data_IF_658507108622
#
_entry.id   IF_658507108622
#
_cell.length_a   1.000
_cell.length_b   1.000
_cell.length_c   1.000
_cell.angle_alpha   90.00
_cell.angle_beta   90.00
_cell.angle_gamma   90.00
#
_symmetry.space_group_name_H-M   'P 1'
#
loop_
_entity.id
_entity.type
_entity.pdbx_description
1 polymer ?
#
# COMPACT_ATOMS: atom_id res chain seq x y z
N UNK A 1 70.51 73.83 -17.34
CA UNK A 1 70.37 72.95 -16.44
C UNK A 1 69.27 71.76 -17.18
N UNK A 2 69.87 70.31 -17.08
CA UNK A 2 69.26 69.23 -18.10
C UNK A 2 69.16 68.31 -16.86
N UNK A 3 67.58 68.11 -16.79
CA UNK A 3 67.32 66.40 -15.86
C UNK A 3 67.08 65.53 -16.58
N UNK A 4 68.29 64.63 -16.15
CA UNK A 4 67.86 63.21 -16.32
C UNK A 4 66.59 62.81 -16.29
N UNK A 5 65.44 62.10 -16.91
CA UNK A 5 64.68 61.35 -16.37
C UNK A 5 64.93 60.04 -16.40
N UNK A 6 65.11 58.83 -15.05
CA UNK A 6 64.94 57.68 -14.88
C UNK A 6 64.32 56.65 -15.73
N UNK A 7 64.77 56.22 -16.71
CA UNK A 7 63.95 55.00 -17.40
C UNK A 7 64.01 53.60 -16.21
N UNK A 8 63.25 53.34 -15.24
CA UNK A 8 63.76 51.55 -14.34
C UNK A 8 62.51 51.37 -13.60
N UNK A 9 61.51 51.67 -14.50
CA UNK A 9 60.16 50.89 -13.71
C UNK A 9 59.19 49.51 -15.03
N UNK A 10 59.97 49.01 -16.15
CA UNK A 10 58.76 48.65 -16.91
C UNK A 10 59.16 46.85 -16.83
N UNK A 11 60.23 46.22 -15.83
CA UNK A 11 60.66 44.73 -15.50
C UNK A 11 59.79 44.45 -14.76
N UNK A 12 58.72 44.88 -13.85
CA UNK A 12 58.26 44.22 -12.67
C UNK A 12 56.74 44.04 -13.61
N UNK A 13 56.27 44.36 -14.59
CA UNK A 13 55.21 44.15 -15.20
C UNK A 13 54.94 42.86 -16.08
N UNK A 14 55.51 42.62 -17.06
CA UNK A 14 55.97 41.55 -17.80
C UNK A 14 56.06 40.23 -16.78
N UNK A 15 56.36 40.09 -15.24
CA UNK A 15 56.60 38.91 -14.46
C UNK A 15 54.96 38.83 -14.50
N UNK A 16 54.62 39.79 -13.66
CA UNK A 16 53.34 39.96 -13.29
C UNK A 16 51.92 39.16 -14.21
N UNK A 17 52.69 40.06 -15.24
CA UNK A 17 51.39 39.11 -16.83
C UNK A 17 51.71 37.63 -17.10
N UNK A 18 53.22 37.17 -16.88
CA UNK A 18 53.52 35.65 -17.05
C UNK A 18 52.62 35.03 -16.03
N UNK A 19 52.96 35.12 -14.88
CA UNK A 19 52.26 34.60 -13.53
C UNK A 19 50.56 34.29 -13.41
N UNK A 20 50.16 35.46 -14.48
CA UNK A 20 48.68 35.64 -14.29
C UNK A 20 48.53 34.04 -15.42
N UNK A 21 48.87 34.42 -16.83
CA UNK A 21 48.65 33.59 -17.83
C UNK A 21 49.33 32.55 -17.61
N UNK A 22 49.81 32.17 -16.68
CA UNK A 22 49.74 30.66 -16.11
C UNK A 22 49.29 29.90 -15.30
N UNK A 23 48.46 31.25 -14.67
CA UNK A 23 47.50 30.52 -13.29
C UNK A 23 46.38 30.35 -14.32
N UNK A 24 45.69 31.07 -15.33
CA UNK A 24 44.75 30.78 -15.92
C UNK A 24 44.78 29.42 -17.16
N UNK A 25 45.76 29.20 -17.39
CA UNK A 25 46.33 27.60 -18.08
C UNK A 25 45.92 26.76 -16.91
N UNK A 26 46.53 26.83 -15.82
CA UNK A 26 46.23 25.58 -14.86
C UNK A 26 44.74 25.33 -14.58
N UNK A 27 44.32 26.58 -14.55
CA UNK A 27 42.97 26.66 -14.44
C UNK A 27 42.15 26.02 -14.96
N UNK A 28 41.95 26.10 -17.16
CA UNK A 28 41.78 25.48 -17.96
C UNK A 28 41.84 24.63 -17.63
N UNK A 29 42.68 23.81 -17.45
CA UNK A 29 43.60 22.36 -17.55
C UNK A 29 42.77 21.41 -16.29
N UNK A 30 42.61 22.28 -15.37
CA UNK A 30 42.07 21.72 -14.11
C UNK A 30 40.17 21.56 -14.74
N UNK A 31 39.91 22.75 -15.53
CA UNK A 31 38.13 22.17 -16.01
C UNK A 31 38.46 20.99 -16.72
N UNK A 32 39.55 21.46 -17.65
CA UNK A 32 39.09 20.30 -18.85
C UNK A 32 39.16 19.07 -18.28
N UNK A 33 39.98 18.54 -17.06
CA UNK A 33 39.94 16.97 -16.26
C UNK A 33 38.58 17.19 -15.20
N UNK A 34 38.29 17.99 -14.57
CA UNK A 34 36.86 17.70 -14.25
C UNK A 34 35.83 17.17 -14.84
N UNK A 35 35.65 17.97 -16.22
CA UNK A 35 34.63 17.78 -17.00
C UNK A 35 34.68 16.49 -17.83
N UNK A 36 36.58 15.89 -18.26
CA UNK A 36 36.34 14.68 -18.37
C UNK A 36 35.79 13.58 -17.56
N UNK A 37 36.59 13.96 -15.87
CA UNK A 37 36.09 12.95 -15.10
C UNK A 37 34.19 12.81 -14.68
N UNK A 38 33.49 13.99 -15.02
CA UNK A 38 32.03 14.04 -15.14
C UNK A 38 31.47 13.23 -16.24
N UNK A 39 32.37 13.33 -17.59
CA UNK A 39 31.36 12.43 -18.68
C UNK A 39 31.97 11.21 -18.20
N UNK A 40 32.89 10.70 -17.92
CA UNK A 40 33.56 9.24 -17.31
C UNK A 40 31.81 8.99 -16.66
N UNK A 41 31.41 9.52 -15.20
CA UNK A 41 30.30 9.43 -14.43
C UNK A 41 29.01 9.11 -14.83
N UNK A 42 28.80 9.98 -15.96
CA UNK A 42 27.65 9.90 -16.84
C UNK A 42 27.59 8.85 -17.83
N UNK A 43 28.85 8.27 -18.47
CA UNK A 43 28.74 7.10 -19.13
C UNK A 43 28.61 5.88 -18.29
N UNK A 44 29.46 5.77 -17.30
CA UNK A 44 29.29 4.52 -16.39
C UNK A 44 27.82 4.35 -16.19
N UNK A 45 26.98 5.30 -15.35
CA UNK A 45 25.71 5.52 -15.39
C UNK A 45 24.59 5.23 -16.27
N UNK A 46 25.13 5.41 -17.35
CA UNK A 46 23.91 5.39 -18.85
C UNK A 46 24.56 3.71 -19.02
N UNK A 47 25.49 3.35 -19.02
CA UNK A 47 25.76 1.51 -19.33
C UNK A 47 25.17 0.82 -18.02
N UNK A 48 25.10 1.31 -16.72
CA UNK A 48 24.44 0.57 -15.68
C UNK A 48 23.31 0.45 -15.61
N UNK A 49 22.29 1.78 -16.17
CA UNK A 49 20.78 1.54 -16.91
C UNK A 49 20.62 1.00 -17.79
N UNK A 50 21.33 0.88 -19.15
CA UNK A 50 21.21 0.36 -20.18
C UNK A 50 21.14 -1.15 -19.79
N UNK A 51 22.04 -1.65 -18.85
CA UNK A 51 22.31 -3.39 -18.26
C UNK A 51 21.07 -3.84 -17.79
N UNK A 52 20.51 -2.45 -16.74
CA UNK A 52 19.51 -3.17 -16.06
C UNK A 52 17.96 -3.23 -16.87
N UNK A 53 17.85 -2.52 -17.76
CA UNK A 53 16.63 -2.32 -18.91
C UNK A 53 17.04 -3.52 -19.66
N UNK A 54 17.96 -3.96 -19.86
CA UNK A 54 17.97 -5.27 -21.07
C UNK A 54 17.75 -6.60 -20.32
N UNK A 55 17.96 -6.36 -18.76
CA UNK A 55 17.99 -7.54 -17.80
C UNK A 55 16.30 -7.44 -17.52
N UNK A 56 15.80 -6.46 -17.51
CA UNK A 56 14.23 -6.76 -17.18
C UNK A 56 13.41 -6.94 -18.45
N UNK A 57 13.94 -6.04 -19.67
CA UNK A 57 13.34 -6.89 -21.28
C UNK A 57 13.98 -8.40 -21.01
N UNK A 58 14.86 -9.10 -20.79
CA UNK A 58 14.70 -10.29 -20.82
C UNK A 58 13.86 -11.37 -20.33
N UNK A 59 13.87 -10.64 -18.87
CA UNK A 59 12.77 -11.58 -18.14
C UNK A 59 11.10 -11.20 -18.47
N UNK A 60 10.84 -10.19 -19.06
CA UNK A 60 9.07 -9.71 -19.34
C UNK A 60 9.73 -10.65 -20.56
N UNK A 61 10.56 -10.82 -21.41
CA UNK A 61 9.82 -11.88 -22.72
C UNK A 61 10.11 -13.10 -22.19
N UNK A 62 10.63 -13.36 -21.26
CA UNK A 62 10.34 -15.01 -20.49
C UNK A 62 9.22 -15.34 -19.66
N UNK A 63 8.59 -14.09 -19.23
CA UNK A 63 7.46 -13.71 -18.81
C UNK A 63 5.83 -14.12 -19.60
N UNK A 64 6.19 -13.45 -20.46
CA UNK A 64 5.39 -13.69 -22.03
C UNK A 64 5.64 -14.69 -22.50
N UNK A 65 6.78 -15.51 -22.86
CA UNK A 65 6.96 -16.63 -23.54
C UNK A 65 5.58 -17.95 -22.74
N UNK A 66 5.59 -17.86 -21.27
CA UNK A 66 5.38 -18.49 -20.25
C UNK A 66 3.79 -18.24 -20.55
N UNK A 67 2.98 -16.57 -20.79
CA UNK A 67 1.85 -16.38 -20.75
C UNK A 67 1.54 -17.18 -22.24
N UNK A 68 1.94 -17.21 -23.22
CA UNK A 68 1.83 -17.69 -24.29
C UNK A 68 1.34 -19.55 -24.30
N UNK A 69 2.51 -19.88 -23.69
CA UNK A 69 2.31 -21.02 -23.39
C UNK A 69 0.66 -21.27 -22.72
N UNK A 70 0.71 -20.89 -21.39
CA UNK A 70 -0.48 -20.70 -20.89
C UNK A 70 -1.90 -20.58 -21.56
N UNK A 71 -1.79 -19.60 -22.55
CA UNK A 71 -3.07 -19.18 -23.53
C UNK A 71 -3.63 -20.25 -24.14
N UNK A 72 -2.71 -21.65 -24.83
CA UNK A 72 -2.28 -22.29 -25.72
C UNK A 72 -3.00 -23.46 -24.95
N UNK A 73 -2.90 -23.62 -23.85
CA UNK A 73 -3.40 -24.95 -23.21
C UNK A 73 -4.46 -24.44 -22.73
N UNK A 74 -5.06 -23.45 -22.47
CA UNK A 74 -6.64 -22.61 -22.50
C UNK A 74 -7.16 -22.99 -23.82
N UNK A 75 -7.14 -22.94 -24.69
CA UNK A 75 -7.34 -22.87 -26.26
C UNK A 75 -7.55 -23.98 -26.46
N UNK A 76 -6.74 -25.09 -26.26
CA UNK A 76 -7.12 -26.91 -26.26
C UNK A 76 -7.99 -27.37 -25.17
N UNK A 77 -8.20 -26.84 -24.50
CA UNK A 77 -9.49 -26.80 -23.25
C UNK A 77 -10.70 -26.59 -23.88
N UNK A 78 -10.89 -25.40 -24.14
CA UNK A 78 -11.75 -24.75 -24.81
C UNK A 78 -12.74 -25.54 -25.98
N UNK A 79 -11.50 -25.78 -26.70
CA UNK A 79 -11.62 -27.12 -28.26
C UNK A 79 -12.49 -28.44 -28.02
N UNK A 80 -11.81 -29.03 -26.58
CA UNK A 80 -12.27 -30.16 -25.71
C UNK A 80 -13.77 -29.93 -25.44
N UNK A 81 -13.69 -28.87 -24.22
CA UNK A 81 -15.13 -28.13 -23.93
C UNK A 81 -16.50 -27.92 -24.82
N UNK A 82 -15.84 -27.67 -26.49
CA UNK A 82 -17.21 -27.36 -27.72
C UNK A 82 -17.30 -28.72 -28.15
N UNK A 83 -16.17 -29.76 -28.27
CA UNK A 83 -16.46 -30.77 -28.59
C UNK A 83 -17.38 -32.08 -27.88
N UNK A 84 -17.48 -31.56 -25.78
CA UNK A 84 -18.72 -32.20 -25.34
C UNK A 84 -19.40 -31.74 -25.66
N UNK A 85 -19.74 -30.10 -25.55
CA UNK A 85 -21.12 -29.38 -25.87
C UNK A 85 -21.67 -30.58 -27.31
N UNK A 86 -20.81 -30.22 -28.00
CA UNK A 86 -21.36 -30.88 -29.70
C UNK A 86 -22.12 -32.08 -29.27
N UNK A 87 -21.15 -33.05 -28.66
CA UNK A 87 -21.53 -34.41 -28.35
C UNK A 87 -23.41 -34.70 -27.45
N UNK A 88 -23.30 -33.76 -25.91
CA UNK A 88 -24.09 -33.86 -25.11
C UNK A 88 -25.32 -32.95 -26.05
N UNK A 89 -25.22 -32.42 -26.98
CA UNK A 89 -26.18 -31.99 -27.89
C UNK A 89 -26.82 -32.46 -28.65
N UNK A 90 -26.35 -33.42 -29.25
CA UNK A 90 -26.24 -34.95 -30.06
C UNK A 90 -27.28 -35.90 -29.41
N UNK A 91 -26.59 -36.36 -28.36
CA UNK A 91 -27.68 -36.95 -27.30
C UNK A 91 -28.83 -36.57 -27.02
N UNK A 92 -29.21 -35.47 -27.14
CA UNK A 92 -30.49 -35.09 -26.17
C UNK A 92 -31.14 -34.72 -27.21
N UNK A 93 -31.31 -34.62 -28.60
CA UNK A 93 -32.00 -34.46 -29.71
C UNK A 93 -32.27 -35.86 -30.24
N UNK A 94 -31.49 -37.21 -29.60
CA UNK A 94 -32.28 -38.04 -29.81
C UNK A 94 -32.83 -39.11 -28.46
N UNK A 95 -33.05 -38.14 -27.21
CA UNK A 95 -34.26 -39.09 -26.20
C UNK A 95 -35.50 -38.69 -27.17
N UNK A 96 -36.47 -39.81 -26.66
CA UNK A 96 -37.94 -39.55 -27.30
C UNK A 96 -38.84 -38.86 -26.23
N UNK A 97 -39.75 -38.11 -26.49
CA UNK A 97 -40.79 -37.66 -25.61
C UNK A 97 -41.53 -38.31 -24.62
N UNK A 98 -41.16 -38.36 -23.17
CA UNK A 98 -41.65 -39.23 -22.08
C UNK A 98 -43.16 -38.11 -22.13
N UNK A 99 -44.40 -38.63 -22.13
CA UNK A 99 -45.84 -37.59 -21.83
C UNK A 99 -46.11 -37.94 -20.21
N UNK A 100 -46.47 -36.78 -19.67
CA UNK A 100 -47.17 -36.79 -17.73
C UNK A 100 -47.97 -37.30 -18.14
N UNK A 101 -48.68 -38.44 -17.03
CA UNK A 101 -50.07 -38.92 -16.78
C UNK A 101 -50.36 -38.11 -15.24
N UNK A 102 -51.24 -37.02 -14.98
CA UNK A 102 -52.16 -36.49 -13.87
C UNK A 102 -53.17 -37.83 -13.41
N UNK A 103 -53.07 -37.96 -11.64
CA UNK A 103 -54.37 -38.11 -11.08
C UNK A 103 -53.82 -39.10 -9.80
N UNK A 104 -54.28 -37.85 -8.57
CA UNK A 104 -55.22 -38.13 -7.95
C UNK A 104 -55.78 -39.29 -7.01
N UNK A 105 -55.36 -39.42 -5.81
CA UNK A 105 -56.86 -39.02 -4.93
C UNK A 105 -56.36 -39.10 -3.54
N UNK A 106 -55.75 -38.46 -2.23
CA UNK A 106 -56.05 -38.79 -1.09
C UNK A 106 -56.75 -39.95 -0.12
N UNK A 107 -55.51 -40.29 1.16
CA UNK A 107 -56.81 -40.58 2.12
C UNK A 107 -55.58 -40.42 3.44
N UNK A 108 -56.08 -38.98 4.49
CA UNK A 108 -56.17 -39.27 5.97
C UNK A 108 -55.67 -40.46 6.33
N UNK A 109 -54.79 -40.16 7.28
CA UNK A 109 -55.48 -40.55 8.98
C UNK A 109 -54.39 -40.78 9.70
N UNK A 110 -54.33 -40.00 10.98
CA UNK A 110 -53.83 -40.28 12.38
C UNK A 110 -52.31 -40.13 12.67
N UNK A 111 -51.51 -39.37 13.13
CA UNK A 111 -50.11 -39.60 14.28
C UNK A 111 -50.32 -40.69 15.53
N UNK A 112 -49.51 -40.90 16.28
CA UNK A 112 -48.09 -40.78 16.76
C UNK A 112 -47.05 -41.44 16.85
N UNK A 113 -45.54 -40.98 17.55
CA UNK A 113 -44.71 -41.51 17.15
C UNK A 113 -44.48 -42.73 18.26
N UNK A 114 -43.16 -43.37 18.50
CA UNK A 114 -41.99 -43.19 19.19
C UNK A 114 -40.50 -43.41 18.65
N UNK A 115 -39.47 -42.53 19.36
CA UNK A 115 -38.25 -42.90 20.09
C UNK A 115 -37.30 -44.15 19.15
N UNK A 116 -36.09 -43.91 19.06
CA UNK A 116 -34.73 -43.70 19.94
C UNK A 116 -34.06 -45.40 19.53
N UNK A 117 -32.67 -44.98 19.27
CA UNK A 117 -32.03 -46.33 20.35
C UNK A 117 -31.23 -47.21 19.32
N UNK A 118 -29.82 -46.66 19.15
CA UNK A 118 -28.32 -47.67 19.13
C UNK A 118 -28.08 -48.65 17.55
N UNK A 119 -26.91 -48.10 17.03
CA UNK A 119 -25.66 -48.91 17.18
C UNK A 119 -26.08 -49.83 16.78
N UNK A 120 -25.26 -50.83 16.22
CA UNK A 120 -24.58 -51.81 16.77
C UNK A 120 -22.86 -52.25 14.90
N UNK A 121 -21.90 -51.96 15.97
CA UNK A 121 -20.69 -52.79 15.29
C UNK A 121 -20.50 -54.11 14.84
N UNK A 122 -20.10 -54.47 14.10
CA UNK A 122 -19.62 -55.89 14.05
C UNK A 122 -18.96 -56.14 13.00
N UNK A 123 -17.27 -56.46 12.52
CA UNK A 123 -16.12 -56.31 11.90
C UNK A 123 -16.47 -57.90 11.77
N UNK A 124 -15.65 -58.55 10.79
CA UNK A 124 -14.90 -59.44 10.49
C UNK A 124 -15.48 -60.42 9.15
N UNK A 125 -14.75 -60.98 8.73
CA UNK A 125 -13.69 -61.06 7.82
C UNK A 125 -13.44 -62.31 6.63
N UNK A 126 -12.52 -62.02 5.91
CA UNK A 126 -12.23 -63.10 4.97
C UNK A 126 -12.88 -63.52 3.90
N UNK A 127 -11.99 -63.11 2.03
CA UNK A 127 -11.32 -63.72 1.76
C UNK A 127 -11.37 -63.96 0.16
N UNK A 128 -10.34 -63.38 -0.70
CA UNK A 128 -9.53 -64.22 -1.32
C UNK A 128 -9.33 -63.25 -2.72
N UNK A 129 -8.52 -62.83 -2.64
CA UNK A 129 -7.62 -62.39 -4.06
C UNK A 129 -7.42 -63.61 -5.33
N UNK A 130 -6.87 -63.40 -6.30
CA UNK A 130 -5.58 -62.68 -7.51
C UNK A 130 -5.77 -62.26 -9.02
N UNK A 131 -5.36 -61.68 -9.09
CA UNK A 131 -3.81 -61.12 -9.13
C UNK A 131 -3.33 -60.18 -9.81
N UNK A 132 -2.27 -59.18 -9.31
CA UNK A 132 -1.45 -58.49 -10.60
C UNK A 132 -0.86 -57.38 -10.56
N UNK A 133 0.09 -56.52 -10.22
CA UNK A 133 1.08 -56.46 -9.77
C UNK A 133 1.96 -55.33 -10.18
N UNK A 134 3.22 -55.35 -9.24
CA UNK A 134 4.45 -54.51 -9.18
C UNK A 134 4.02 -52.95 -9.27
N UNK A 135 4.30 -51.99 -8.65
CA UNK A 135 5.52 -51.54 -8.29
C UNK A 135 5.95 -50.71 -7.55
N UNK A 136 6.82 -50.67 -5.84
CA UNK A 136 7.41 -49.95 -5.43
C UNK A 136 7.67 -48.20 -4.93
N UNK A 137 6.95 -47.78 -4.35
CA UNK A 137 7.57 -46.58 -3.17
C UNK A 137 9.28 -46.63 -2.99
N UNK A 138 9.60 -45.41 -3.40
CA UNK A 138 10.42 -44.87 -1.44
C UNK A 138 9.82 -43.50 -0.87
N UNK A 139 10.22 -43.61 0.15
CA UNK A 139 9.65 -43.06 1.48
C UNK A 139 10.81 -42.07 1.82
N UNK A 140 10.53 -40.83 2.55
CA UNK A 140 11.15 -40.48 3.19
C UNK A 140 12.39 -39.40 3.30
N UNK A 141 11.96 -37.87 3.15
CA UNK A 141 13.02 -37.62 4.28
C UNK A 141 12.50 -35.76 3.58
N UNK A 142 11.42 -35.46 4.93
CA UNK A 142 11.81 -34.07 5.62
C UNK A 142 12.71 -32.48 5.43
N UNK A 143 12.41 -32.08 4.05
CA UNK A 143 12.47 -30.90 3.82
C UNK A 143 11.78 -29.92 4.79
N UNK A 144 11.94 -29.52 5.94
CA UNK A 144 11.46 -28.51 6.63
C UNK A 144 11.03 -26.91 6.08
N UNK A 145 9.40 -26.61 5.76
CA UNK A 145 9.43 -25.36 5.69
C UNK A 145 10.20 -24.68 5.97
N UNK A 146 11.30 -23.64 5.45
CA UNK A 146 11.95 -22.94 5.62
C UNK A 146 10.67 -21.52 5.12
N UNK A 147 10.15 -21.24 6.46
CA UNK A 147 9.53 -20.05 6.33
C UNK A 147 10.69 -18.90 5.48
N UNK A 148 10.40 -18.99 4.10
CA UNK A 148 10.85 -17.54 3.57
C UNK A 148 10.66 -16.45 4.59
N UNK A 149 11.61 -16.31 5.28
CA UNK A 149 11.63 -14.96 5.77
C UNK A 149 10.75 -13.47 4.44
N UNK A 150 10.26 -13.30 3.80
CA UNK A 150 9.96 -12.41 2.95
C UNK A 150 10.77 -11.16 3.14
N UNK A 151 11.94 -11.08 3.09
CA UNK A 151 12.42 -9.82 2.55
C UNK A 151 11.74 -8.76 2.02
N UNK A 152 11.55 -8.11 3.19
CA UNK A 152 10.57 -6.65 2.32
C UNK A 152 11.23 -6.01 1.03
N UNK A 153 10.53 -5.77 0.21
CA UNK A 153 11.48 -5.38 -0.88
C UNK A 153 12.08 -3.89 -0.65
N UNK A 154 13.01 -3.99 -0.93
CA UNK A 154 14.41 -2.64 -1.07
C UNK A 154 13.55 -1.91 -1.65
N UNK A 155 12.86 -1.04 -0.69
CA UNK A 155 12.02 0.69 -1.16
C UNK A 155 12.78 2.09 -1.56
N UNK A 156 12.63 2.35 -2.80
CA UNK A 156 13.61 3.31 -2.82
C UNK A 156 13.64 4.63 -1.90
N UNK A 157 14.57 5.69 -2.13
CA UNK A 157 13.96 6.69 -1.35
C UNK A 157 12.72 7.47 -0.88
N UNK A 158 12.33 7.78 -2.32
CA UNK A 158 10.76 8.18 -2.66
C UNK A 158 9.87 7.30 -1.93
N UNK A 159 10.02 6.09 -2.18
CA UNK A 159 8.64 5.33 -1.38
C UNK A 159 8.65 5.18 -0.25
N UNK A 160 10.32 5.09 0.01
CA UNK A 160 10.03 5.15 1.61
C UNK A 160 9.64 6.95 2.46
N UNK A 161 10.16 7.83 1.97
CA UNK A 161 9.59 8.93 2.47
C UNK A 161 7.73 8.74 2.72
N UNK A 162 7.59 8.17 0.99
CA UNK A 162 5.67 8.34 0.98
C UNK A 162 4.99 7.91 1.63
N UNK A 163 6.24 6.37 2.18
CA UNK A 163 5.68 5.10 3.46
C UNK A 163 5.77 5.78 4.45
N UNK A 164 6.52 6.10 4.94
CA UNK A 164 7.00 7.43 6.53
C UNK A 164 5.67 8.28 6.51
N UNK A 165 5.27 9.44 5.23
CA UNK A 165 4.03 10.23 5.22
C UNK A 165 3.44 9.55 5.85
N UNK A 166 2.58 8.41 4.59
CA UNK A 166 1.44 8.01 4.55
C UNK A 166 1.43 6.28 3.94
N UNK A 167 1.51 5.49 5.54
CA UNK A 167 2.00 4.25 5.40
C UNK A 167 0.79 3.40 4.53
N UNK A 168 -0.55 4.16 4.52
CA UNK A 168 -1.82 3.51 3.77
C UNK A 168 -1.06 3.61 2.06
N UNK A 169 -0.43 4.38 1.58
CA UNK A 169 -0.26 4.38 -0.14
C UNK A 169 0.60 3.38 -0.30
N UNK A 170 -0.05 2.93 -1.58
CA UNK A 170 -0.65 1.44 -2.34
C UNK A 170 1.16 2.27 -2.98
N UNK A 171 1.61 0.73 -2.95
CA UNK A 171 2.95 1.01 -4.14
C UNK A 171 2.83 -0.22 -5.04
N UNK A 172 3.69 0.10 -6.16
CA UNK A 172 3.30 -1.10 -7.36
C UNK A 172 3.06 -2.47 -7.15
N UNK A 173 4.46 -2.59 -6.48
CA UNK A 173 4.04 -4.54 -5.67
C UNK A 173 2.98 -4.76 -4.89
N UNK A 174 2.36 -3.87 -4.32
CA UNK A 174 1.37 -4.39 -3.51
C UNK A 174 -0.31 -4.75 -4.48
N UNK A 175 -0.03 -4.70 -5.70
CA UNK A 175 -1.32 -4.39 -6.85
C UNK A 175 -1.27 -5.98 -7.53
N UNK A 176 -2.05 -6.79 -7.17
CA UNK A 176 -2.22 -8.37 -7.43
C UNK A 176 -2.41 -8.52 -8.90
N UNK A 177 -3.52 -7.76 -9.61
CA UNK A 177 -4.43 -7.23 -10.55
C UNK A 177 -4.13 -6.68 -11.93
N UNK A 178 -3.29 -6.41 -12.09
CA UNK A 178 -1.99 -5.24 -12.88
C UNK A 178 -2.87 -6.20 -14.53
N UNK A 179 -2.84 -7.19 -14.86
CA UNK A 179 -3.71 -7.80 -15.89
C UNK A 179 -4.70 -7.73 -16.58
N UNK A 180 -5.71 -7.11 -15.74
CA UNK A 180 -7.43 -6.57 -15.63
C UNK A 180 -7.43 -5.07 -16.13
N UNK A 181 -6.25 -4.20 -16.04
CA UNK A 181 -6.86 -3.14 -15.80
C UNK A 181 -6.99 -2.69 -17.33
N UNK A 182 -7.26 -1.28 -17.34
CA UNK A 182 -7.70 -0.44 -18.82
C UNK A 182 -7.88 0.30 -18.85
N UNK A 183 -7.16 1.69 -19.49
CA UNK A 183 -7.11 2.98 -19.77
C UNK A 183 -8.44 3.38 -19.57
N UNK A 184 -9.35 2.96 -20.75
CA UNK A 184 -11.21 3.48 -20.67
C UNK A 184 -11.62 3.26 -20.06
N UNK A 185 -11.16 2.81 -18.68
CA UNK A 185 -12.33 2.51 -17.16
C UNK A 185 -12.37 4.07 -17.17
N UNK A 186 -13.62 4.46 -16.48
CA UNK A 186 -14.05 5.85 -16.30
C UNK A 186 -14.23 5.70 -15.10
N UNK A 187 -12.96 6.15 -14.11
CA UNK A 187 -13.30 6.73 -12.59
C UNK A 187 -13.66 8.28 -13.00
N UNK A 188 -15.24 8.52 -12.66
CA UNK A 188 -15.49 9.91 -12.09
C UNK A 188 -15.13 10.56 -10.76
N UNK A 189 -13.88 10.92 -10.47
CA UNK A 189 -13.67 11.07 -8.99
C UNK A 189 -14.66 12.64 -8.74
N UNK A 190 -15.15 12.64 -7.62
CA UNK A 190 -16.29 13.58 -6.93
C UNK A 190 -15.75 14.80 -6.76
N UNK A 191 -16.42 16.02 -7.12
CA UNK A 191 -15.50 17.21 -6.65
C UNK A 191 -14.92 17.92 -5.66
N UNK A 192 -15.62 16.68 -4.69
CA UNK A 192 -14.96 16.83 -2.98
C UNK A 192 -13.55 16.38 -2.82
N UNK A 193 -13.18 15.50 -3.77
CA UNK A 193 -11.87 14.81 -3.48
C UNK A 193 -10.86 15.53 -4.58
N UNK A 194 -11.35 16.53 -5.13
CA UNK A 194 -10.20 17.35 -5.84
C UNK A 194 -9.17 18.04 -4.94
N UNK A 195 -8.21 18.14 -5.15
CA UNK A 195 -6.81 18.47 -4.32
C UNK A 195 -6.55 20.09 -4.63
N UNK A 196 -7.40 20.69 -3.94
CA UNK A 196 -7.19 22.01 -4.19
C UNK A 196 -6.22 22.51 -3.23
N UNK A 197 -6.88 22.34 -2.06
CA UNK A 197 -6.17 22.71 -0.47
C UNK A 197 -5.55 22.28 0.20
N UNK A 198 -4.07 22.81 0.53
CA UNK A 198 -3.05 21.80 1.40
C UNK A 198 -3.52 21.88 2.71
N UNK A 199 -3.92 20.73 3.30
CA UNK A 199 -4.56 20.84 4.80
C UNK A 199 -4.41 19.22 5.10
N UNK A 200 -5.10 18.76 6.36
CA UNK A 200 -4.88 17.45 6.90
C UNK A 200 -6.25 16.52 6.00
N UNK A 201 -6.93 17.00 5.50
CA UNK A 201 -8.02 16.50 4.40
C UNK A 201 -7.23 15.36 2.98
N UNK A 202 -6.22 15.96 2.66
CA UNK A 202 -5.45 15.37 1.81
C UNK A 202 -5.56 13.86 1.69
N UNK A 203 -4.91 13.50 3.20
CA UNK A 203 -4.74 12.17 3.00
C UNK A 203 -6.02 11.17 3.11
N UNK A 204 -6.74 12.10 3.12
CA UNK A 204 -8.66 10.99 3.18
C UNK A 204 -9.35 10.83 1.66
N UNK A 205 -9.03 12.02 1.27
CA UNK A 205 -9.30 12.50 -0.14
C UNK A 205 -8.23 11.30 -1.12
N UNK A 206 -7.08 11.03 -0.70
CA UNK A 206 -5.90 10.46 -1.12
C UNK A 206 -6.37 8.97 -1.29
N UNK A 207 -6.37 8.54 -0.24
CA UNK A 207 -7.36 7.23 0.22
C UNK A 207 -8.30 6.75 -0.59
N UNK A 208 -8.80 7.58 -0.88
CA UNK A 208 -10.66 7.60 -1.54
C UNK A 208 -10.62 7.37 -2.80
N UNK A 209 -9.20 8.18 -3.37
CA UNK A 209 -8.71 8.36 -5.00
C UNK A 209 -8.51 6.89 -5.16
N UNK A 210 -7.12 6.55 -4.52
CA UNK A 210 -6.95 5.81 -4.82
C UNK A 210 -7.43 3.92 -4.53
N UNK A 211 -8.34 4.25 -3.61
CA UNK A 211 -9.91 3.21 -3.94
C UNK A 211 -10.06 3.05 -4.87
N UNK A 212 -10.76 4.10 -5.39
CA UNK A 212 -11.74 4.43 -6.45
C UNK A 212 -11.13 4.03 -8.24
N UNK A 213 -9.68 4.40 -7.85
CA UNK A 213 -9.00 3.91 -9.05
C UNK A 213 -8.62 2.35 -9.05
N UNK A 214 -8.40 1.89 -7.85
CA UNK A 214 -8.56 0.25 -7.42
C UNK A 214 -9.35 -0.47 -7.93
N UNK A 215 -10.52 -0.03 -7.78
CA UNK A 215 -12.01 -0.76 -7.36
C UNK A 215 -12.38 -0.63 -9.22
N UNK A 216 -11.83 0.06 -10.18
CA UNK A 216 -12.27 0.27 -11.14
C UNK A 216 -11.41 -0.16 -12.13
N UNK A 217 -10.25 -0.80 -11.71
CA UNK A 217 -9.45 -1.13 -12.21
C UNK A 217 -8.25 -0.38 -13.26
N UNK A 218 -8.18 0.93 -12.87
CA UNK A 218 -7.22 1.81 -13.78
C UNK A 218 -5.73 1.23 -13.42
N UNK A 219 -5.44 1.69 -14.92
CA UNK A 219 -3.36 0.90 -14.68
C UNK A 219 -3.00 1.66 -13.99
N UNK A 220 -1.94 1.62 -13.05
CA UNK A 220 -1.67 1.60 -11.88
C UNK A 220 -0.20 2.63 -12.91
N UNK A 221 0.31 2.56 -13.38
CA UNK A 221 0.90 3.80 -14.29
C UNK A 221 0.41 4.79 -14.71
N UNK A 222 -1.10 5.30 -15.04
CA UNK A 222 -1.98 5.82 -15.29
C UNK A 222 -2.33 6.46 -14.38
N UNK A 223 -2.67 6.28 -12.99
CA UNK A 223 -2.97 6.94 -11.62
C UNK A 223 -2.63 8.31 -11.45
N UNK A 224 -0.99 8.96 -11.68
CA UNK A 224 -0.50 9.85 -12.06
C UNK A 224 -0.92 10.65 -12.42
N UNK A 225 -0.98 10.62 -13.44
CA UNK A 225 -1.45 11.11 -14.95
C UNK A 225 -3.48 11.54 -14.43
N UNK A 226 -4.20 10.90 -14.11
CA UNK A 226 -5.39 10.77 -13.54
C UNK A 226 -5.98 11.71 -12.85
N UNK A 227 -5.00 11.92 -11.70
CA UNK A 227 -4.91 12.30 -10.10
C UNK A 227 -4.43 13.98 -10.35
N UNK A 228 -3.81 14.35 -11.61
CA UNK A 228 -3.04 15.49 -11.79
C UNK A 228 -4.24 16.42 -12.36
N UNK A 229 -5.24 15.78 -12.84
CA UNK A 229 -6.24 16.60 -13.75
C UNK A 229 -7.19 17.11 -12.75
N UNK A 230 -7.35 16.83 -11.71
CA UNK A 230 -7.96 17.29 -10.16
C UNK A 230 -7.24 17.72 -9.34
N UNK A 231 -6.09 18.51 -10.13
CA UNK A 231 -5.51 19.26 -8.72
C UNK A 231 -5.68 20.61 -9.18
N UNK A 232 -5.67 21.25 -8.39
CA UNK A 232 -5.83 23.24 -8.18
C UNK A 232 -4.83 23.65 -7.56
N UNK A 233 -5.24 25.24 -6.99
CA UNK A 233 -4.51 26.01 -6.31
C UNK A 233 -3.59 25.51 -5.66
N UNK A 234 -3.57 24.89 -4.62
CA UNK A 234 -2.05 24.77 -3.94
C UNK A 234 -1.21 23.79 -4.21
N UNK A 235 -2.25 23.17 -4.90
CA UNK A 235 -1.15 21.91 -5.47
C UNK A 235 -1.13 22.27 -7.43
N UNK A 236 -1.72 23.24 -8.07
CA UNK A 236 -1.15 24.23 -9.11
C UNK A 236 -0.06 23.42 -9.62
N UNK A 237 0.90 24.24 -8.85
CA UNK A 237 2.85 23.63 -9.40
C UNK A 237 3.12 22.33 -9.05
N UNK A 238 2.84 21.66 -8.14
CA UNK A 238 2.99 19.96 -8.63
C UNK A 238 1.79 19.12 -9.71
N UNK A 239 0.70 19.72 -10.13
CA UNK A 239 0.24 19.48 -11.68
C UNK A 239 1.19 19.91 -12.65
N UNK A 240 1.61 21.09 -12.59
CA UNK A 240 2.37 21.65 -13.67
C UNK A 240 3.43 20.89 -13.92
N UNK A 241 4.37 20.51 -12.71
CA UNK A 241 5.39 19.77 -12.81
C UNK A 241 4.82 18.27 -13.43
N UNK A 242 4.16 17.81 -13.05
CA UNK A 242 3.70 16.27 -13.80
C UNK A 242 3.29 16.18 -14.92
N UNK A 243 2.57 17.59 -15.74
CA UNK A 243 1.99 17.06 -17.10
C UNK A 243 3.96 17.46 -17.78
N UNK A 244 4.67 18.41 -17.16
CA UNK A 244 5.82 18.44 -17.94
C UNK A 244 7.51 17.32 -17.58
N UNK A 245 6.66 15.86 -16.90
CA UNK A 245 7.46 15.28 -16.72
C UNK A 245 6.86 13.57 -17.32
N UNK A 246 7.44 13.79 -18.65
CA UNK A 246 7.01 12.36 -19.51
C UNK A 246 6.83 10.96 -18.38
N UNK A 247 7.40 10.73 -17.16
CA UNK A 247 7.63 9.30 -16.55
C UNK A 247 7.38 9.45 -14.95
N UNK A 248 6.37 10.48 -14.77
CA UNK A 248 5.49 10.12 -13.37
C UNK A 248 5.01 9.13 -12.89
N UNK A 249 5.58 8.63 -12.08
CA UNK A 249 5.41 7.38 -11.41
C UNK A 249 3.92 7.84 -9.99
N UNK A 250 3.60 7.00 -9.74
CA UNK A 250 2.41 7.06 -8.48
C UNK A 250 3.45 7.75 -6.84
N UNK A 251 4.58 6.65 -6.21
CA UNK A 251 5.13 8.08 -5.82
C UNK A 251 5.65 9.13 -5.87
N UNK A 252 6.12 9.34 -7.18
CA UNK A 252 6.95 10.34 -7.51
C UNK A 252 5.78 11.18 -7.00
N UNK A 253 4.57 11.32 -7.60
CA UNK A 253 3.53 12.11 -7.42
C UNK A 253 3.19 12.29 -6.05
N UNK A 254 3.08 11.66 -5.46
CA UNK A 254 2.44 11.53 -4.08
C UNK A 254 3.97 12.40 -3.25
N UNK A 255 5.12 12.14 -3.47
CA UNK A 255 5.98 12.58 -2.51
C UNK A 255 6.18 14.18 -2.86
N UNK A 256 5.78 14.52 -4.29
CA UNK A 256 5.89 15.87 -4.57
C UNK A 256 4.49 16.75 -3.90
N UNK A 257 3.08 16.06 -3.85
CA UNK A 257 2.14 16.57 -2.88
C UNK A 257 3.06 16.27 -1.55
N UNK A 258 3.34 15.58 -1.00
CA UNK A 258 3.86 15.60 0.47
C UNK A 258 5.12 16.98 0.57
N UNK A 259 5.67 17.47 -0.52
CA UNK A 259 6.93 17.96 -0.43
C UNK A 259 6.41 19.64 -0.53
N UNK A 260 5.12 19.67 -1.22
CA UNK A 260 4.36 20.79 -1.33
C UNK A 260 3.24 20.80 0.43
N UNK A 261 2.87 20.02 0.89
CA UNK A 261 2.35 20.43 1.93
C UNK A 261 3.39 20.36 3.30
N UNK A 262 4.68 20.05 3.35
CA UNK A 262 5.90 19.93 3.71
C UNK A 262 6.00 21.66 3.40
N UNK A 263 6.21 22.28 2.88
CA UNK A 263 6.45 23.61 2.04
C UNK A 263 5.59 24.61 2.71
N UNK A 264 4.24 24.22 2.94
CA UNK A 264 2.96 25.15 3.57
C UNK A 264 3.05 24.63 5.00
N UNK A 265 3.90 23.73 5.24
CA UNK A 265 4.24 23.86 6.95
C UNK A 265 2.98 22.91 7.78
N UNK A 266 1.81 22.02 6.46
CA UNK A 266 0.72 20.96 7.17
C UNK A 266 1.23 19.89 7.19
N UNK A 267 2.08 19.21 6.19
CA UNK A 267 2.39 18.18 6.66
C UNK A 267 3.21 18.14 7.76
N UNK A 268 2.63 16.57 8.59
CA UNK A 268 3.01 16.81 9.67
C UNK A 268 2.97 15.02 9.99
N UNK A 269 4.04 14.48 10.50
CA UNK A 269 4.06 12.72 10.45
C UNK A 269 2.96 12.59 11.47
N UNK A 270 2.96 11.27 10.65
CA UNK A 270 1.81 11.06 11.58
C UNK A 270 2.23 10.76 13.53
N UNK A 271 3.43 10.08 13.88
CA UNK A 271 4.14 10.42 15.56
C UNK A 271 3.47 11.51 15.14
N UNK A 272 3.75 12.87 14.93
CA UNK A 272 3.81 14.47 15.08
C UNK A 272 2.01 14.76 15.56
N UNK A 273 1.14 14.28 14.39
CA UNK A 273 -0.32 14.32 14.66
C UNK A 273 -0.42 13.04 15.91
N UNK A 274 0.01 12.56 15.78
CA UNK A 274 -0.86 11.59 17.45
C UNK A 274 -0.50 12.49 18.74
N UNK A 275 0.88 13.19 18.99
CA UNK A 275 1.74 13.93 20.34
C UNK A 275 0.70 15.15 19.98
N UNK A 276 0.24 16.07 18.76
CA UNK A 276 -0.32 16.83 19.34
C UNK A 276 -2.00 17.16 18.85
N UNK A 277 -2.55 15.54 19.14
CA UNK A 277 -3.98 15.81 19.44
C UNK A 277 -4.08 16.23 20.57
N UNK A 278 -5.14 16.92 20.50
CA UNK A 278 -5.94 18.64 21.60
C UNK A 278 -7.40 17.78 21.02
N UNK A 279 -8.37 17.70 22.49
CA UNK A 279 -9.57 17.62 22.69
C UNK A 279 -10.34 18.57 21.74
N UNK A 280 -11.05 18.62 21.14
CA UNK A 280 -11.92 20.19 20.67
C UNK A 280 -12.93 20.54 21.30
N UNK A 281 -13.00 21.96 21.10
CA UNK A 281 -14.34 22.52 22.24
C UNK A 281 -15.96 21.18 21.74
N UNK A 282 -16.11 21.24 23.19
CA UNK A 282 -17.46 20.81 23.05
C UNK A 282 -17.01 18.67 22.39
N UNK A 283 -16.42 18.71 22.26
CA UNK A 283 -16.52 16.82 22.09
C UNK A 283 -16.55 16.02 22.54
N UNK A 284 -17.29 15.32 23.09
CA UNK A 284 -17.39 14.01 23.71
C UNK A 284 -16.72 13.47 23.80
N UNK A 285 -16.23 12.55 24.83
CA UNK A 285 -15.37 11.87 25.48
C UNK A 285 -15.10 10.51 25.03
N UNK A 286 -16.11 9.83 24.29
CA UNK A 286 -15.96 8.80 23.86
C UNK A 286 -15.29 9.12 22.51
N UNK A 287 -15.93 10.45 21.47
CA UNK A 287 -15.38 10.90 20.31
C UNK A 287 -13.74 10.99 20.14
N UNK A 288 -13.65 11.59 21.19
CA UNK A 288 -12.44 12.12 20.95
C UNK A 288 -11.26 10.75 21.34
N UNK A 289 -11.57 10.25 22.69
CA UNK A 289 -10.88 8.83 22.47
C UNK A 289 -11.03 7.73 21.54
N UNK A 290 -12.19 7.90 20.80
CA UNK A 290 -12.07 7.21 18.97
C UNK A 290 -10.82 7.91 18.24
N UNK A 291 -10.97 9.06 18.07
CA UNK A 291 -10.45 9.96 17.49
C UNK A 291 -8.67 9.85 17.80
N UNK A 292 -8.13 9.35 19.43
CA UNK A 292 -7.05 9.09 19.40
C UNK A 292 -6.65 7.54 19.17
N UNK A 293 -7.76 6.76 18.89
CA UNK A 293 -7.50 5.41 18.52
C UNK A 293 -7.61 5.40 16.87
N UNK A 294 -8.17 5.71 16.53
CA UNK A 294 -7.84 6.30 14.88
C UNK A 294 -6.53 6.72 14.58
N UNK A 295 -5.91 7.49 15.14
CA UNK A 295 -4.64 8.39 14.98
C UNK A 295 -3.32 7.67 15.37
N UNK A 296 -4.06 6.73 16.62
CA UNK A 296 -2.76 5.73 16.86
C UNK A 296 -2.70 4.67 15.69
N UNK A 297 -3.52 3.74 15.18
CA UNK A 297 -3.45 3.26 14.28
C UNK A 297 -2.71 3.42 12.81
N UNK A 298 -2.77 5.09 12.65
CA UNK A 298 -1.92 5.25 11.25
C UNK A 298 -0.61 5.44 11.72
N UNK A 299 0.04 5.34 13.07
CA UNK A 299 1.19 5.36 12.93
C UNK A 299 2.07 3.60 12.38
N UNK A 300 3.21 3.50 12.39
CA UNK A 300 4.09 3.00 11.89
C UNK A 300 4.18 1.64 13.10
N UNK A 301 4.36 0.17 12.58
CA UNK A 301 4.78 -0.47 13.30
C UNK A 301 5.41 -0.12 14.49
N UNK A 302 6.58 0.04 14.04
CA UNK A 302 7.42 0.31 15.22
C UNK A 302 7.27 1.56 16.41
N UNK A 303 6.63 2.41 15.25
CA UNK A 303 6.31 3.58 16.54
C UNK A 303 5.00 3.95 17.12
N UNK A 304 4.32 2.52 17.13
CA UNK A 304 3.15 2.07 17.93
C UNK A 304 3.68 1.01 18.80
N UNK A 305 4.83 0.31 18.92
CA UNK A 305 5.73 0.11 20.06
C UNK A 305 6.54 0.82 20.98
N UNK A 306 6.85 1.70 20.43
CA UNK A 306 7.55 2.38 20.99
C UNK A 306 6.64 3.27 22.46
N UNK A 307 7.79 3.16 23.10
CA UNK A 307 8.09 4.42 25.00
C UNK A 307 7.16 6.05 24.26
N UNK A 308 7.95 6.27 23.48
CA UNK A 308 8.14 7.77 22.73
C UNK A 308 5.97 7.93 22.81
N UNK A 309 5.62 7.03 21.46
CA UNK A 309 4.10 6.95 21.33
C UNK A 309 3.16 6.83 22.97
N UNK A 310 4.07 5.60 23.85
CA UNK A 310 3.30 5.40 25.04
C UNK A 310 3.49 7.05 26.05
N UNK A 311 4.39 7.40 26.33
CA UNK A 311 4.28 8.89 26.81
C UNK A 311 3.58 9.85 26.14
N UNK A 312 3.38 10.03 24.67
CA UNK A 312 2.40 10.71 24.26
C UNK A 312 0.90 10.59 24.46
N UNK A 313 0.59 9.05 24.51
CA UNK A 313 -0.44 8.90 24.68
C UNK A 313 -0.91 9.06 26.15
N UNK A 314 -0.23 8.99 27.59
CA UNK A 314 -0.02 9.19 28.56
C UNK A 314 -0.59 10.87 28.74
N UNK A 315 0.80 11.19 27.89
CA UNK A 315 0.31 12.96 28.80
C UNK A 315 -1.06 13.60 27.59
N UNK A 316 -1.31 12.88 26.35
CA UNK A 316 -2.81 13.34 25.64
C UNK A 316 -3.60 13.09 26.94
N UNK A 317 -4.29 12.24 27.32
CA UNK A 317 -5.08 10.99 27.93
C UNK A 317 -5.18 11.77 29.38
N UNK A 318 -3.82 12.34 29.97
CA UNK A 318 -3.98 13.22 31.32
C UNK A 318 -4.62 14.40 31.26
N UNK A 319 -4.12 15.00 30.26
CA UNK A 319 -4.39 16.36 30.03
C UNK A 319 -5.92 16.84 29.65
N UNK A 320 -6.51 15.53 28.52
CA UNK A 320 -7.45 16.21 28.24
C UNK A 320 -8.56 15.48 28.39
N UNK A 321 -8.52 14.30 29.18
CA UNK A 321 -9.58 13.24 29.62
C UNK A 321 -9.20 12.88 31.01
N UNK A 322 -9.38 13.10 31.61
CA UNK A 322 -8.04 13.05 33.20
C UNK A 322 -8.98 12.26 33.85
N UNK A 323 -10.48 11.90 34.01
CA UNK A 323 -11.25 11.07 34.59
C UNK A 323 -11.26 9.57 33.61
N UNK A 324 -10.60 9.34 32.81
CA UNK A 324 -10.74 8.32 32.08
C UNK A 324 -8.99 7.72 32.08
N UNK A 325 -8.12 9.02 32.40
CA UNK A 325 -6.31 8.35 32.87
C UNK A 325 -6.62 7.73 34.08
N UNK A 326 -7.81 8.43 34.93
CA UNK A 326 -7.58 8.02 36.28
C UNK A 326 -7.65 6.53 36.67
N UNK A 327 -8.17 5.92 35.94
CA UNK A 327 -8.86 4.52 35.41
C UNK A 327 -7.98 3.33 34.65
N UNK A 328 -7.97 4.42 33.43
CA UNK A 328 -6.66 3.27 32.95
C UNK A 328 -4.87 3.32 33.20
N UNK A 329 -4.38 4.59 33.78
CA UNK A 329 -3.36 4.27 33.90
C UNK A 329 -2.80 3.06 34.71
N UNK A 330 -3.39 2.31 35.77
CA UNK A 330 -3.31 1.15 36.40
C UNK A 330 -2.99 -0.09 35.64
N UNK A 331 -4.03 0.26 34.53
CA UNK A 331 -3.86 -1.27 33.54
C UNK A 331 -3.03 -1.16 32.55
N UNK A 332 -2.44 0.17 32.68
CA UNK A 332 -1.19 -0.05 31.53
C UNK A 332 -0.18 -0.33 31.52
N UNK A 333 0.14 -0.82 33.09
CA UNK A 333 1.68 -1.62 33.53
C UNK A 333 1.84 -2.82 32.90
N UNK A 334 2.83 -2.97 32.35
CA UNK A 334 3.19 -4.06 31.55
C UNK A 334 2.44 -4.63 30.50
N UNK A 335 1.42 -3.81 29.79
CA UNK A 335 0.68 -3.80 28.07
C UNK A 335 1.23 -3.30 27.27
N UNK A 336 0.91 -3.45 26.15
CA UNK A 336 1.13 -3.54 25.18
C UNK A 336 0.90 -2.60 25.01
N UNK A 337 1.07 -1.11 23.92
CA UNK A 337 0.23 0.48 23.67
C UNK A 337 -1.22 -0.04 22.73
N UNK A 338 -1.39 -1.03 22.12
CA UNK A 338 -2.90 -1.63 21.36
C UNK A 338 -3.99 -1.79 22.45
N UNK A 339 -3.54 -2.63 23.18
CA UNK A 339 -3.87 -2.74 24.47
C UNK A 339 -4.48 -1.80 25.24
N UNK A 340 -3.69 -0.61 25.48
CA UNK A 340 -3.92 0.61 26.41
C UNK A 340 -5.09 1.11 25.49
N UNK A 341 -4.52 1.88 24.09
CA UNK A 341 -5.50 2.05 23.42
C UNK A 341 -7.00 1.43 23.66
N UNK A 342 -7.28 0.27 23.21
CA UNK A 342 -8.46 -0.33 23.40
C UNK A 342 -9.12 -0.21 24.65
N UNK A 343 -8.57 -0.66 25.49
CA UNK A 343 -8.80 -0.41 27.31
C UNK A 343 -9.73 1.41 27.35
N UNK A 344 -8.92 2.09 26.60
CA UNK A 344 -8.92 4.09 26.98
C UNK A 344 -10.37 3.62 25.97
N UNK A 345 -11.07 3.67 24.78
CA UNK A 345 -12.07 3.61 24.14
C UNK A 345 -12.86 2.82 25.17
N UNK A 346 -12.80 2.06 25.59
CA UNK A 346 -13.90 0.85 26.76
C UNK A 346 -14.33 1.99 28.05
N UNK A 347 -13.17 2.57 28.86
CA UNK A 347 -13.50 3.15 29.62
C UNK A 347 -14.37 4.47 29.27
N UNK A 348 -13.77 5.41 28.36
CA UNK A 348 -13.94 6.77 27.43
C UNK A 348 -16.00 6.09 27.61
N UNK A 349 -16.49 5.52 26.47
CA UNK A 349 -17.89 5.22 26.28
C UNK A 349 -18.22 4.71 27.61
N UNK A 350 -17.84 4.06 28.94
CA UNK A 350 -18.16 3.71 29.87
C UNK A 350 -19.15 4.72 31.06
N UNK A 351 -17.83 5.65 31.13
CA UNK A 351 -17.74 7.17 31.60
C UNK A 351 -18.97 7.88 30.92
N UNK A 352 -18.66 7.92 29.30
CA UNK A 352 -20.27 8.86 28.90
C UNK A 352 -21.41 8.43 29.40
N UNK A 353 -21.70 6.87 29.41
CA UNK A 353 -22.61 6.26 29.78
C UNK A 353 -23.26 6.85 31.44
N UNK A 354 -22.79 7.29 32.09
CA UNK A 354 -22.61 7.10 33.52
C UNK A 354 -23.36 7.98 33.98
N UNK A 355 -24.01 9.81 33.29
CA UNK A 355 -25.21 10.53 33.25
C UNK A 355 -26.22 10.12 33.23
N UNK A 356 -26.64 9.26 32.18
CA UNK A 356 -28.24 8.57 31.52
C UNK A 356 -27.95 7.63 33.12
N UNK A 357 -26.90 7.16 33.16
CA UNK A 357 -27.49 5.96 34.43
C UNK A 357 -28.15 6.74 35.75
N UNK A 358 -27.22 7.67 36.07
CA UNK A 358 -27.53 8.31 37.21
C UNK A 358 -29.09 8.66 37.35
N UNK A 359 -29.73 9.28 36.02
CA UNK A 359 -30.96 10.08 35.49
C UNK A 359 -31.74 8.54 35.71
N UNK A 360 -31.53 7.53 35.22
CA UNK A 360 -32.69 6.25 35.48
C UNK A 360 -32.56 6.05 36.62
N UNK A 361 -31.76 6.07 37.53
CA UNK A 361 -31.76 5.39 39.09
C UNK A 361 -33.00 6.81 39.85
N UNK A 362 -32.39 8.15 39.92
CA UNK A 362 -33.72 8.82 40.27
C UNK A 362 -34.61 8.98 39.92
N UNK A 363 -34.84 8.79 38.81
CA UNK A 363 -36.69 8.31 38.13
C UNK A 363 -37.40 7.64 38.60
N UNK A 364 -36.54 6.27 39.21
CA UNK A 364 -36.89 4.93 39.81
C UNK A 364 -37.54 4.70 41.66
N UNK A 365 -37.08 6.31 42.21
CA UNK A 365 -37.40 6.62 43.13
C UNK A 365 -38.14 7.45 43.59
#
# INVERSE_FOLDING_TARGET
>A
MAKKEDLSTTAGDSKNLLEHFNAQQLFNEKLKSWFDGFESVLSTQTDLVVCHVTEESKELSSRMDKIESRLEQFENKMDRIETLLIDISSGLKNSPPQQPDLHSEDQSVRSPPPEKVSTSAVQIDDGKAPAGSHANMPDESNEFNTIEETKDPVLSPSQKFVKDAWPQAILRHEINHETNTNVSNNVILRPDLFLDKADSSVFVKLAEIQSAFRISLVPYWYWPWRLCQQMRDDFQGTRVWAEENIFVTWPMLLEEIFKTMQRLGVLHSPGTIFSRLTARSGEHIDSFAMRIKDSYYQLSRLDRESDITRNALSYIVQTYIPQVWTHLQPMMVGKPNYHCIDTLVQIARGISMWPTQVKYCVNKN
#
